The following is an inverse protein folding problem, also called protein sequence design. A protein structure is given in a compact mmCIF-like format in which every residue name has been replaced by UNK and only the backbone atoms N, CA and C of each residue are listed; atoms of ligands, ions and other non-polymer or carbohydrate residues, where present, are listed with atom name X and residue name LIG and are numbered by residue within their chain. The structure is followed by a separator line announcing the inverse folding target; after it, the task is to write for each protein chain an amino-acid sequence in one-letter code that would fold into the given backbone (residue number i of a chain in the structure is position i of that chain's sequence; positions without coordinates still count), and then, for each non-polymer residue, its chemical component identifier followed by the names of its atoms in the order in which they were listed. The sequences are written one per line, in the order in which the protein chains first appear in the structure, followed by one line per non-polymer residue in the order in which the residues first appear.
data_IF_510228224957
#
_entry.id   IF_510228224957
#
_cell.length_a   1.000
_cell.length_b   1.000
_cell.length_c   1.000
_cell.angle_alpha   90.00
_cell.angle_beta   90.00
_cell.angle_gamma   90.00
#
_symmetry.space_group_name_H-M   'P 1'
#
loop_
_entity.id
_entity.type
_entity.pdbx_description
1 polymer ?
#
# COMPACT_ATOMS: atom_id res chain seq x y z
N UNK A 1 -18.83 7.07 2.88
CA UNK A 1 -17.76 7.05 2.72
C UNK A 1 -17.68 5.78 1.57
N UNK A 2 -16.76 5.53 0.62
CA UNK A 2 -16.40 4.59 -0.32
C UNK A 2 -15.03 4.27 0.01
N UNK A 3 -14.82 3.58 0.40
CA UNK A 3 -13.46 3.04 0.86
C UNK A 3 -12.75 2.43 -0.55
N UNK A 4 -11.50 3.32 -1.25
CA UNK A 4 -10.96 3.61 -2.57
C UNK A 4 -9.47 2.02 -2.32
N UNK A 5 -9.24 1.06 -2.71
CA UNK A 5 -8.17 0.27 -2.32
C UNK A 5 -6.95 1.15 -3.26
N UNK A 6 -5.99 1.43 -2.77
CA UNK A 6 -4.87 2.09 -3.54
C UNK A 6 -3.78 1.21 -3.61
N UNK A 7 -3.41 1.59 -4.92
CA UNK A 7 -2.49 0.22 -5.18
C UNK A 7 -0.51 0.77 -4.88
N UNK A 8 0.71 0.39 -4.25
CA UNK A 8 1.54 0.91 -3.57
C UNK A 8 2.13 1.93 -4.27
N UNK A 9 1.75 1.68 -5.70
CA UNK A 9 2.13 3.34 -6.60
C UNK A 9 1.12 3.93 -6.27
N UNK A 10 -0.01 4.04 -6.22
CA UNK A 10 -0.69 5.14 -5.82
C UNK A 10 -0.15 6.30 -4.40
N UNK A 11 -0.22 5.46 -3.31
CA UNK A 11 0.09 5.80 -2.43
C UNK A 11 1.89 6.18 -2.24
N UNK A 12 2.67 5.63 -3.02
CA UNK A 12 3.98 6.37 -3.24
C UNK A 12 3.75 7.85 -3.74
N UNK A 13 3.06 8.02 -4.91
CA UNK A 13 2.85 9.34 -5.46
C UNK A 13 2.12 10.34 -4.15
N UNK A 14 1.09 9.85 -3.48
CA UNK A 14 -0.11 10.84 -2.74
C UNK A 14 1.34 11.11 -1.52
N UNK A 15 1.80 10.19 -0.82
CA UNK A 15 3.37 10.31 0.22
C UNK A 15 4.34 10.94 -0.54
N UNK A 16 4.48 11.27 -1.47
CA UNK A 16 6.26 11.62 -1.69
C UNK A 16 7.59 10.74 -1.74
N UNK A 17 7.01 9.25 -1.54
CA UNK A 17 7.31 8.22 -0.86
C UNK A 17 7.75 7.33 -2.41
N UNK A 18 9.30 6.45 -1.67
CA UNK A 18 9.47 5.28 -2.48
C UNK A 18 8.46 4.34 -2.38
N UNK A 19 8.47 3.50 -3.23
CA UNK A 19 7.36 2.36 -3.22
C UNK A 19 8.09 1.10 -1.91
N UNK A 20 9.21 1.14 -1.83
CA UNK A 20 9.71 0.60 -0.80
C UNK A 20 9.65 1.06 0.45
N UNK A 21 9.79 2.63 0.63
CA UNK A 21 8.96 3.29 1.98
C UNK A 21 7.52 2.88 2.37
N UNK A 22 6.85 2.66 1.03
CA UNK A 22 5.40 1.91 1.22
C UNK A 22 5.37 0.76 2.06
N UNK A 23 6.02 0.04 1.48
CA UNK A 23 6.00 -1.15 1.64
C UNK A 23 6.59 -2.00 3.46
N UNK A 24 7.56 -0.84 4.02
CA UNK A 24 8.18 -1.02 5.09
C UNK A 24 7.32 -0.28 5.96
N UNK A 25 6.62 0.64 5.71
CA UNK A 25 4.79 1.21 6.76
C UNK A 25 3.70 -0.19 6.48
N UNK A 26 3.42 -1.09 5.70
CA UNK A 26 2.37 -2.17 5.75
C UNK A 26 3.25 -3.04 6.60
N UNK A 27 5.07 -3.59 6.32
CA UNK A 27 5.21 -4.83 7.30
C UNK A 27 5.28 -4.04 8.30
N UNK A 28 5.66 -2.79 9.22
CA UNK A 28 5.84 -2.33 10.42
C UNK A 28 4.05 -1.89 10.79
N UNK A 29 3.57 -2.63 10.36
CA UNK A 29 1.86 -1.97 10.61
C UNK A 29 1.12 -0.64 10.01
N UNK A 30 1.99 0.04 9.82
CA UNK A 30 1.38 1.99 10.02
C UNK A 30 0.78 2.08 9.05
N UNK A 31 0.83 1.48 8.21
CA UNK A 31 -0.17 1.22 6.57
C UNK A 31 -0.94 0.40 6.65
N UNK A 32 -2.44 0.04 7.13
CA UNK A 32 -3.48 -0.85 6.75
C UNK A 32 -3.12 -1.63 5.06
N UNK A 33 -3.27 -2.67 4.61
CA UNK A 33 -3.31 -3.42 3.91
C UNK A 33 -3.70 -4.63 3.17
N UNK A 34 -3.76 -5.26 2.75
CA UNK A 34 -4.67 -6.31 1.95
C UNK A 34 -3.64 -7.02 1.44
N UNK A 35 -3.25 -8.42 1.39
CA UNK A 35 -2.68 -9.10 0.07
C UNK A 35 -3.67 -9.65 -0.73
N UNK A 36 -3.85 -9.25 -2.32
CA UNK A 36 -4.68 -9.85 -3.00
C UNK A 36 -4.38 -10.84 -3.88
N UNK A 37 -4.75 -11.99 -3.29
CA UNK A 37 -3.92 -12.80 -4.36
C UNK A 37 -2.39 -13.61 -4.36
N UNK A 38 -2.45 -14.59 -4.94
CA UNK A 38 -0.43 -15.29 -5.02
C UNK A 38 0.43 -14.28 -5.22
N UNK A 39 -0.28 -13.49 -6.26
CA UNK A 39 0.82 -12.41 -6.71
C UNK A 39 1.85 -11.26 -5.65
N UNK A 40 1.66 -11.41 -4.52
CA UNK A 40 1.97 -10.16 -3.84
C UNK A 40 1.24 -8.50 -4.13
N UNK A 41 0.46 -8.72 -4.57
CA UNK A 41 0.06 -7.53 -5.33
C UNK A 41 -0.87 -7.11 -3.57
N UNK A 42 -0.47 -6.09 -3.35
CA UNK A 42 -1.14 -5.17 -1.91
C UNK A 42 -2.21 -3.93 -2.44
N UNK A 43 -3.29 -4.11 -1.50
CA UNK A 43 -4.41 -3.22 -1.71
C UNK A 43 -4.36 -2.54 -0.60
N UNK A 44 -3.99 -1.00 -0.88
CA UNK A 44 -4.09 0.00 0.98
C UNK A 44 -5.48 0.63 0.98
#
# INVERSE_FOLDING_TARGET
MSASFLTIADVAERLQLSTQAVRALILSGDLPAIQVGARKLWRI
#
